data_IF_932464529515
#
_entry.id   IF_932464529515
#
_cell.length_a   1.000
_cell.length_b   1.000
_cell.length_c   1.000
_cell.angle_alpha   90.00
_cell.angle_beta   90.00
_cell.angle_gamma   90.00
#
_symmetry.space_group_name_H-M   'P 1'
#
loop_
_entity.id
_entity.type
_entity.pdbx_description
1 polymer ?
#
# COMPACT_ATOMS: atom_id res chain seq x y z
N UNK A 1 -19.40 -46.11 40.64
CA UNK A 1 -19.04 -46.75 39.37
C UNK A 1 -19.87 -45.80 38.60
N UNK A 2 -20.94 -44.97 38.22
CA UNK A 2 -21.57 -43.99 37.49
C UNK A 2 -20.83 -42.85 37.87
N UNK A 3 -20.31 -41.82 39.20
CA UNK A 3 -19.62 -41.08 38.80
C UNK A 3 -17.91 -41.25 38.36
N UNK A 4 -17.54 -42.06 38.19
CA UNK A 4 -15.90 -42.39 37.55
C UNK A 4 -16.20 -42.48 36.15
N UNK A 5 -17.21 -42.57 35.74
CA UNK A 5 -17.96 -42.78 34.28
C UNK A 5 -18.24 -41.23 33.75
N UNK A 6 -18.80 -40.61 34.39
CA UNK A 6 -19.13 -39.08 34.03
C UNK A 6 -17.76 -38.36 34.16
N UNK A 7 -16.50 -38.44 35.11
CA UNK A 7 -15.28 -37.78 35.00
C UNK A 7 -14.93 -38.13 33.86
N UNK A 8 -14.35 -39.46 33.46
CA UNK A 8 -13.96 -39.89 32.37
C UNK A 8 -14.57 -39.29 31.13
N UNK A 9 -15.87 -39.47 30.87
CA UNK A 9 -16.64 -38.20 29.38
C UNK A 9 -16.10 -37.28 30.01
N UNK A 10 -16.61 -36.55 31.20
CA UNK A 10 -16.01 -34.86 31.31
C UNK A 10 -14.64 -34.85 31.19
N UNK A 11 -13.44 -35.70 31.02
CA UNK A 11 -12.22 -35.75 30.77
C UNK A 11 -12.10 -35.57 28.80
N UNK A 12 -12.87 -36.50 28.69
CA UNK A 12 -13.09 -37.02 27.07
C UNK A 12 -13.12 -35.54 26.60
N UNK A 13 -14.76 -34.86 26.65
CA UNK A 13 -14.93 -33.93 26.17
C UNK A 13 -13.89 -32.55 26.56
N UNK A 14 -13.57 -32.45 27.89
CA UNK A 14 -12.43 -31.18 28.09
C UNK A 14 -11.09 -31.36 26.64
N UNK A 15 -10.50 -32.63 26.95
CA UNK A 15 -9.65 -32.55 25.60
C UNK A 15 -9.93 -32.49 24.58
N UNK A 16 -10.98 -33.42 23.96
CA UNK A 16 -11.95 -32.68 22.33
C UNK A 16 -12.28 -31.25 22.30
N UNK A 17 -12.43 -30.68 23.42
CA UNK A 17 -12.73 -28.75 23.51
C UNK A 17 -11.40 -28.40 23.21
N UNK A 18 -10.12 -28.90 24.05
CA UNK A 18 -9.05 -28.07 23.64
C UNK A 18 -8.32 -28.53 22.29
N UNK A 19 -8.39 -29.55 21.92
CA UNK A 19 -8.13 -29.99 20.65
C UNK A 19 -8.66 -29.29 20.02
N UNK A 20 -10.11 -28.81 20.04
CA UNK A 20 -10.70 -27.83 18.36
C UNK A 20 -10.28 -26.36 19.03
N UNK A 21 -10.08 -26.07 20.28
CA UNK A 21 -9.74 -24.47 20.07
C UNK A 21 -8.06 -24.55 19.66
N UNK A 22 -7.57 -25.57 19.85
CA UNK A 22 -5.72 -25.24 19.51
C UNK A 22 -5.88 -25.56 18.06
N UNK A 23 -6.96 -26.28 17.00
CA UNK A 23 -7.12 -26.18 15.65
C UNK A 23 -7.63 -24.75 15.29
N UNK A 24 -8.06 -24.54 15.92
CA UNK A 24 -9.52 -23.06 15.81
C UNK A 24 -7.99 -21.85 15.76
N UNK A 25 -7.25 -21.61 16.69
CA UNK A 25 -6.26 -20.71 16.72
C UNK A 25 -5.05 -21.05 15.89
N UNK A 26 -5.14 -21.69 14.98
CA UNK A 26 -4.01 -21.67 13.50
C UNK A 26 -4.67 -20.95 12.44
N UNK A 27 -5.89 -20.15 12.53
CA UNK A 27 -6.15 -19.49 11.82
C UNK A 27 -5.86 -18.25 11.74
N UNK A 28 -4.80 -17.56 10.28
CA UNK A 28 -5.03 -16.17 10.46
C UNK A 28 -3.25 -15.96 10.50
N UNK A 29 -2.10 -16.39 10.21
CA UNK A 29 -1.47 -15.72 9.57
C UNK A 29 -1.75 -15.17 8.23
N UNK A 30 -2.48 -13.80 8.72
CA UNK A 30 -2.41 -13.15 7.42
C UNK A 30 -1.36 -13.10 6.43
N UNK A 31 -1.45 -13.70 5.32
CA UNK A 31 0.40 -13.72 4.48
C UNK A 31 -1.07 -12.24 3.31
N UNK A 32 -0.57 -11.15 4.07
CA UNK A 32 -0.82 -9.75 3.10
C UNK A 32 0.26 -10.05 2.11
N UNK A 33 -0.76 -10.21 1.03
CA UNK A 33 -0.45 -10.47 -0.36
C UNK A 33 -0.12 -9.44 -1.24
N UNK A 34 1.41 -8.78 -0.94
CA UNK A 34 1.80 -7.62 -1.49
C UNK A 34 1.76 -7.65 -2.49
N UNK A 35 1.08 -7.41 -4.00
CA UNK A 35 0.96 -7.13 -5.11
C UNK A 35 2.00 -6.11 -5.67
N UNK A 36 3.20 -6.06 -6.04
CA UNK A 36 4.24 -5.25 -6.89
C UNK A 36 4.03 -5.02 -7.94
N UNK A 37 3.45 -3.79 -8.00
CA UNK A 37 3.63 -3.25 -9.43
C UNK A 37 4.43 -2.30 -9.88
N UNK A 38 5.68 -2.33 -10.82
CA UNK A 38 6.47 -1.92 -11.24
C UNK A 38 5.77 -0.57 -12.28
N UNK A 39 6.28 0.67 -11.75
CA UNK A 39 5.53 2.02 -12.74
C UNK A 39 7.17 2.36 -13.22
N UNK A 40 7.18 2.96 -14.51
CA UNK A 40 8.09 2.91 -15.20
C UNK A 40 7.64 3.85 -16.71
N UNK A 41 8.60 3.86 -17.90
CA UNK A 41 8.16 4.25 -19.19
C UNK A 41 7.08 3.61 -19.64
N UNK A 42 6.74 2.41 -19.03
CA UNK A 42 5.05 1.84 -20.15
C UNK A 42 4.48 2.73 -19.40
N UNK A 43 4.53 3.44 -18.10
CA UNK A 43 2.84 3.68 -17.81
C UNK A 43 3.64 5.14 -17.74
N UNK A 44 4.08 5.63 -18.62
CA UNK A 44 4.53 7.19 -18.84
C UNK A 44 5.18 8.01 -18.50
N UNK A 45 6.22 6.94 -16.79
CA UNK A 45 6.85 7.53 -16.34
C UNK A 45 7.64 9.17 -17.26
N UNK A 46 8.14 9.85 -16.79
CA UNK A 46 9.28 10.84 -17.67
C UNK A 46 10.60 10.77 -17.47
N UNK A 47 11.01 10.22 -16.28
CA UNK A 47 12.07 9.79 -16.08
C UNK A 47 12.17 8.54 -15.09
N UNK A 48 13.40 7.54 -14.98
CA UNK A 48 13.62 6.94 -13.94
C UNK A 48 14.14 7.27 -12.86
N UNK A 49 14.86 8.70 -12.77
CA UNK A 49 15.47 8.83 -11.53
C UNK A 49 13.97 9.70 -10.57
N UNK A 50 13.70 8.94 -9.89
CA UNK A 50 12.74 9.59 -8.71
C UNK A 50 13.09 9.95 -7.48
N UNK A 51 13.02 11.21 -7.59
CA UNK A 51 13.68 12.18 -6.38
C UNK A 51 12.87 12.12 -5.27
N UNK A 52 11.55 12.38 -5.79
CA UNK A 52 10.99 12.54 -4.29
C UNK A 52 9.56 11.73 -4.86
N UNK A 53 8.50 11.18 -3.63
CA UNK A 53 7.06 10.19 -4.11
C UNK A 53 5.82 10.98 -3.04
N UNK A 54 4.84 11.07 -3.12
CA UNK A 54 4.27 12.01 -2.48
C UNK A 54 2.87 11.11 -2.94
N UNK A 55 1.67 10.94 -2.50
CA UNK A 55 0.27 10.68 -2.19
C UNK A 55 -0.57 11.69 -1.66
N UNK A 56 -1.46 12.32 -2.53
CA UNK A 56 -2.30 13.38 -1.80
C UNK A 56 -3.64 12.54 -1.18
N UNK A 57 -4.10 13.84 -0.71
CA UNK A 57 -5.97 13.65 0.21
C UNK A 57 -6.47 12.60 -1.05
N UNK A 58 -5.90 12.50 -2.20
CA UNK A 58 -7.37 12.24 -3.05
C UNK A 58 -7.19 10.98 -3.55
N UNK A 59 -5.90 10.20 -3.33
CA UNK A 59 -5.18 9.04 -3.61
C UNK A 59 -4.28 9.34 -5.15
N UNK A 60 -4.28 10.23 -5.66
CA UNK A 60 -3.24 10.31 -6.61
C UNK A 60 -1.57 10.26 -6.25
N UNK A 61 -1.03 9.42 -7.21
CA UNK A 61 0.86 9.53 -6.51
C UNK A 61 1.40 10.58 -7.57
N UNK A 62 2.44 10.82 -6.75
CA UNK A 62 3.16 12.09 -6.92
C UNK A 62 4.57 11.66 -7.66
N UNK A 63 4.91 11.41 -8.59
CA UNK A 63 6.26 11.55 -8.77
C UNK A 63 7.70 12.62 -9.01
N UNK A 64 8.28 13.06 -8.44
CA UNK A 64 9.13 13.99 -8.78
C UNK A 64 10.32 13.28 -9.21
N UNK A 65 10.41 14.04 -10.64
CA UNK A 65 12.12 13.17 -11.29
C UNK A 65 12.71 14.41 -11.54
N UNK A 66 13.47 14.00 -12.57
CA UNK A 66 14.92 14.69 -12.99
C UNK A 66 14.20 15.47 -14.33
N UNK A 67 13.05 14.76 -14.91
CA UNK A 67 12.09 15.96 -15.93
C UNK A 67 10.89 15.95 -15.76
N UNK A 68 10.61 16.73 -14.55
CA UNK A 68 9.28 17.13 -14.14
C UNK A 68 8.78 16.56 -13.25
N UNK A 69 7.63 16.66 -13.12
CA UNK A 69 6.38 15.96 -11.55
C UNK A 69 5.25 15.26 -13.05
N UNK A 70 5.46 14.13 -12.04
CA UNK A 70 4.13 12.79 -12.71
C UNK A 70 3.10 12.94 -12.31
N UNK A 71 1.70 12.89 -12.46
CA UNK A 71 0.65 12.77 -11.96
C UNK A 71 0.16 11.28 -12.20
N UNK A 72 0.19 10.40 -10.78
CA UNK A 72 -0.37 9.10 -11.97
C UNK A 72 -1.67 8.52 -11.20
N UNK A 73 -2.59 8.17 -11.57
CA UNK A 73 -4.15 7.61 -10.84
C UNK A 73 -4.71 6.36 -10.78
N UNK A 74 -2.97 5.52 -11.16
CA UNK A 74 -3.49 4.13 -11.14
C UNK A 74 -3.15 3.55 -12.50
N UNK A 75 -4.32 4.20 -13.72
CA UNK A 75 -4.27 3.67 -14.90
C UNK A 75 -3.27 4.84 -16.12
N UNK A 76 -3.26 5.92 -15.83
CA UNK A 76 -2.76 7.26 -16.82
C UNK A 76 -1.56 8.27 -15.97
N UNK A 77 -0.56 8.53 -16.29
CA UNK A 77 0.11 9.16 -16.54
C UNK A 77 0.54 10.45 -16.96
N UNK A 78 -0.07 11.64 -16.05
CA UNK A 78 0.29 13.43 -16.82
C UNK A 78 1.48 13.83 -15.76
N UNK A 79 2.09 14.29 -17.25
CA UNK A 79 3.44 15.30 -16.79
C UNK A 79 3.88 16.68 -17.30
N UNK A 80 4.09 17.22 -16.03
CA UNK A 80 3.92 18.59 -15.55
C UNK A 80 5.67 19.23 -15.82
N UNK A 81 6.06 19.68 -16.72
CA UNK A 81 7.71 20.04 -16.88
C UNK A 81 7.74 21.95 -17.27
N UNK A 82 8.67 22.47 -16.91
CA UNK A 82 8.93 23.71 -16.99
C UNK A 82 8.74 24.16 -18.27
N UNK A 83 7.96 25.51 -19.00
CA UNK A 83 7.65 25.56 -19.97
C UNK A 83 7.62 27.36 -19.88
N UNK A 84 8.80 27.91 -20.53
CA UNK A 84 9.01 29.23 -20.33
C UNK A 84 8.33 30.40 -20.93
N UNK A 85 7.17 29.81 -21.73
CA UNK A 85 6.21 30.46 -22.59
C UNK A 85 4.80 30.25 -21.28
N UNK A 86 4.90 29.67 -20.55
CA UNK A 86 3.38 29.30 -19.65
C UNK A 86 3.67 30.19 -18.22
N UNK A 87 2.58 31.25 -18.15
CA UNK A 87 2.97 31.82 -16.92
C UNK A 87 2.91 31.10 -15.13
N UNK A 88 2.41 29.90 -15.59
CA UNK A 88 1.75 29.02 -14.35
C UNK A 88 2.80 27.31 -14.37
N UNK A 89 3.58 27.60 -15.01
CA UNK A 89 4.69 26.32 -15.40
C UNK A 89 5.26 26.18 -14.27
N UNK A 90 6.11 24.86 -14.31
CA UNK A 90 7.24 24.23 -13.45
C UNK A 90 8.62 25.51 -13.66
N UNK A 91 9.41 26.14 -12.58
CA UNK A 91 10.38 27.11 -12.97
C UNK A 91 11.77 26.26 -13.69
N UNK A 92 11.65 24.78 -13.07
CA UNK A 92 12.51 23.58 -13.91
C UNK A 92 11.87 22.38 -13.87
N UNK A 93 12.43 21.59 -14.18
CA UNK A 93 12.09 19.96 -14.50
C UNK A 93 12.78 18.85 -13.18
N UNK A 94 13.60 19.36 -12.84
CA UNK A 94 14.44 18.80 -11.45
C UNK A 94 13.70 19.18 -10.63
N UNK A 95 12.87 18.34 -9.71
CA UNK A 95 12.18 18.43 -9.17
C UNK A 95 12.43 17.53 -7.17
N UNK A 96 12.92 17.46 -6.44
CA UNK A 96 13.51 17.62 -5.19
C UNK A 96 12.81 17.04 -4.64
N UNK A 97 11.07 17.63 -4.04
CA UNK A 97 10.13 17.55 -2.73
C UNK A 97 9.09 18.13 -3.66
N UNK A 98 8.11 17.78 -3.16
CA UNK A 98 6.92 17.70 -3.34
C UNK A 98 5.67 17.60 -1.94
N UNK A 99 5.00 19.10 -1.36
CA UNK A 99 4.48 18.99 -0.41
C UNK A 99 2.70 19.20 -0.55
N UNK A 100 2.00 18.56 -0.14
CA UNK A 100 0.73 19.34 -0.34
C UNK A 100 0.36 20.66 0.81
N UNK A 101 -0.20 21.22 0.65
CA UNK A 101 -1.05 22.74 1.45
C UNK A 101 -1.98 22.19 2.42
N UNK A 102 -2.20 22.41 3.32
CA UNK A 102 -3.46 22.30 4.26
C UNK A 102 -3.90 23.48 3.73
N UNK A 103 -5.52 23.64 3.47
CA UNK A 103 -6.04 24.19 3.03
C UNK A 103 -6.84 24.72 4.35
N UNK A 104 -6.75 25.07 4.83
CA UNK A 104 -7.14 26.12 6.15
C UNK A 104 -7.68 27.22 6.42
#
# INVERSE_FOLDING_TARGET
MILMINTMKMRLILSFVLLIYSLVCQADGGKDSYIFRKVDYQQGLSNSAVLCLFQDNTGLMWFGTYDGVNCYDGRNMEVFRSDFSAPKALSNNVIHSIQQADNN
#
